data_IF_238309289374
#
_entry.id   IF_238309289374
#
_cell.length_a   1.000
_cell.length_b   1.000
_cell.length_c   1.000
_cell.angle_alpha   90.00
_cell.angle_beta   90.00
_cell.angle_gamma   90.00
#
_symmetry.space_group_name_H-M   'P 1'
#
loop_
_entity.id
_entity.type
_entity.pdbx_description
1 polymer ?
#
# COMPACT_ATOMS: atom_id res chain seq x y z
N UNK A 1 -16.65 42.16 -29.07
CA UNK A 1 -15.11 41.39 -28.89
C UNK A 1 -15.02 40.60 -27.68
N UNK A 2 -15.76 39.76 -27.43
CA UNK A 2 -15.12 39.05 -26.09
C UNK A 2 -13.98 39.19 -25.76
N UNK A 3 -13.66 40.34 -24.13
CA UNK A 3 -12.23 40.24 -23.82
C UNK A 3 -11.71 38.64 -23.40
N UNK A 4 -10.36 37.96 -24.44
CA UNK A 4 -10.20 36.86 -23.80
C UNK A 4 -9.11 36.87 -22.61
N UNK A 5 -10.04 36.35 -21.33
CA UNK A 5 -9.01 36.49 -19.95
C UNK A 5 -8.19 35.10 -19.81
N UNK A 6 -7.21 35.52 -20.09
CA UNK A 6 -6.11 34.66 -20.08
C UNK A 6 -6.35 34.21 -18.46
N UNK A 7 -6.21 34.98 -17.48
CA UNK A 7 -5.74 34.46 -16.44
C UNK A 7 -7.15 33.89 -15.68
N UNK A 8 -7.76 34.01 -15.83
CA UNK A 8 -9.50 32.92 -15.80
C UNK A 8 -8.96 32.15 -16.38
N UNK A 9 -8.53 31.50 -17.07
CA UNK A 9 -8.64 30.48 -18.22
C UNK A 9 -7.42 29.76 -17.63
N UNK A 10 -6.14 29.76 -17.18
CA UNK A 10 -5.41 29.54 -16.01
C UNK A 10 -5.65 29.20 -14.89
N UNK A 11 -6.49 29.79 -13.82
CA UNK A 11 -7.11 29.88 -12.79
C UNK A 11 -7.89 28.31 -12.88
N UNK A 12 -8.82 28.06 -14.12
CA UNK A 12 -9.98 27.08 -14.17
C UNK A 12 -8.97 26.19 -14.97
N UNK A 13 -7.71 26.34 -15.50
CA UNK A 13 -7.13 24.71 -15.92
C UNK A 13 -6.15 24.50 -14.65
N UNK A 14 -5.85 24.98 -13.71
CA UNK A 14 -4.91 25.04 -12.64
C UNK A 14 -6.32 24.31 -11.41
N UNK A 15 -7.58 24.82 -11.11
CA UNK A 15 -8.40 23.91 -10.33
C UNK A 15 -8.93 22.85 -11.03
N UNK A 16 -8.83 22.78 -12.44
CA UNK A 16 -9.32 21.27 -13.19
C UNK A 16 -8.23 20.10 -13.09
N UNK A 17 -6.93 20.40 -12.86
CA UNK A 17 -5.65 19.83 -12.26
C UNK A 17 -5.70 19.59 -11.14
N UNK A 18 -6.00 20.67 -10.01
CA UNK A 18 -6.03 20.40 -8.74
C UNK A 18 -7.14 19.18 -8.36
N UNK A 19 -8.56 19.28 -9.33
CA UNK A 19 -9.64 18.39 -8.59
C UNK A 19 -9.74 17.37 -9.82
N UNK A 20 -8.22 16.69 -10.01
CA UNK A 20 -8.49 15.36 -10.75
C UNK A 20 -7.51 14.43 -10.08
N UNK A 21 -7.21 14.72 -8.44
CA UNK A 21 -7.41 13.69 -7.87
C UNK A 21 -7.55 12.62 -7.85
N UNK A 22 -7.38 11.66 -8.67
CA UNK A 22 -8.12 10.33 -8.84
C UNK A 22 -8.00 10.16 -6.97
N UNK A 23 -9.34 10.36 -6.51
CA UNK A 23 -9.51 8.92 -5.34
C UNK A 23 -9.06 7.88 -4.99
N UNK A 24 -7.52 7.15 -4.40
CA UNK A 24 -7.82 5.97 -3.91
C UNK A 24 -8.46 5.08 -2.78
N UNK A 25 -9.64 4.16 -3.29
CA UNK A 25 -10.59 3.48 -2.61
C UNK A 25 -9.40 2.61 -1.66
N UNK A 26 -9.09 2.86 -0.26
CA UNK A 26 -8.57 1.23 0.79
C UNK A 26 -9.53 0.94 1.25
N UNK A 27 -9.93 -0.44 1.37
CA UNK A 27 -10.62 -1.07 2.03
C UNK A 27 -10.10 -2.00 3.19
N UNK A 28 -9.92 -1.27 4.58
CA UNK A 28 -9.74 -1.91 5.59
C UNK A 28 -10.92 -2.96 6.93
N UNK A 29 -10.40 -4.08 6.55
CA UNK A 29 -11.46 -5.10 7.36
C UNK A 29 -13.23 -5.15 6.55
N UNK A 30 -13.17 -4.83 5.49
CA UNK A 30 -14.02 -4.32 4.75
C UNK A 30 -15.08 -3.13 4.84
N UNK A 31 -14.29 -2.18 5.43
CA UNK A 31 -14.90 -0.84 5.56
C UNK A 31 -14.03 0.12 4.50
N UNK A 32 -14.62 0.72 3.74
CA UNK A 32 -14.17 1.95 2.36
C UNK A 32 -13.26 2.82 3.49
N UNK A 33 -12.27 3.61 2.32
CA UNK A 33 -11.93 4.57 2.51
C UNK A 33 -11.10 5.18 1.49
N UNK A 34 -12.02 6.37 1.41
CA UNK A 34 -11.60 7.14 -0.36
C UNK A 34 -10.70 8.04 0.05
N UNK A 35 -9.24 8.38 -0.39
CA UNK A 35 -8.10 9.14 0.26
C UNK A 35 -7.48 9.74 -0.91
N UNK A 36 -7.12 10.87 -1.38
CA UNK A 36 -6.88 11.48 -2.76
C UNK A 36 -5.51 11.42 -2.96
N UNK A 37 -4.82 11.04 -1.67
CA UNK A 37 -3.27 10.27 -1.87
C UNK A 37 -3.23 9.46 -0.89
N UNK A 38 -2.28 8.46 -1.11
CA UNK A 38 -1.77 7.55 0.36
C UNK A 38 -0.41 7.48 0.05
N UNK A 39 0.00 7.85 1.57
CA UNK A 39 1.49 7.77 1.58
C UNK A 39 1.99 7.25 2.76
N UNK A 40 1.32 6.85 3.83
CA UNK A 40 1.47 6.35 5.19
C UNK A 40 0.04 5.36 5.34
N UNK A 41 0.14 3.62 5.53
CA UNK A 41 -0.95 3.05 6.58
C UNK A 41 0.12 2.50 7.82
N UNK A 42 0.10 3.37 9.16
CA UNK A 42 0.46 2.60 10.17
C UNK A 42 -0.46 2.09 11.18
N UNK A 43 -0.36 1.27 11.64
CA UNK A 43 -1.05 0.19 12.57
C UNK A 43 0.45 0.07 13.66
N UNK A 44 -0.92 0.35 14.45
CA UNK A 44 -0.48 0.19 15.84
C UNK A 44 -1.01 -0.23 17.07
N UNK A 45 -0.74 -1.64 17.63
CA UNK A 45 -1.90 -2.87 18.17
C UNK A 45 -2.93 -2.68 17.14
N UNK A 46 -4.12 -2.25 17.93
CA UNK A 46 -5.13 -2.14 17.02
C UNK A 46 -5.93 -0.84 15.76
N UNK A 47 -4.89 0.19 16.53
CA UNK A 47 -5.12 1.76 15.98
C UNK A 47 -4.99 1.39 14.85
N UNK A 48 -5.54 2.18 12.99
CA UNK A 48 -4.87 2.04 12.67
C UNK A 48 -4.89 3.47 12.02
N UNK A 49 -3.90 4.11 11.10
CA UNK A 49 -3.92 5.32 10.82
C UNK A 49 -4.04 5.70 9.36
N UNK A 50 -4.19 6.33 8.45
CA UNK A 50 -3.74 6.41 6.87
C UNK A 50 -3.36 8.32 6.71
N UNK A 51 -2.42 8.17 6.38
CA UNK A 51 -1.43 9.57 6.32
C UNK A 51 -1.51 10.22 7.67
N UNK A 52 -1.86 9.52 8.82
CA UNK A 52 -1.47 10.20 10.04
C UNK A 52 -3.56 10.52 10.87
N UNK A 53 -4.11 10.15 10.05
CA UNK A 53 -5.81 10.40 10.58
C UNK A 53 -5.95 9.32 11.36
N UNK A 54 -6.66 8.60 12.15
CA UNK A 54 -7.07 7.46 12.83
C UNK A 54 -8.17 7.19 12.07
N UNK A 55 -8.07 5.92 11.99
CA UNK A 55 -9.32 5.43 11.14
C UNK A 55 -10.28 4.58 12.03
N UNK A 56 -11.33 5.06 11.95
CA UNK A 56 -12.47 4.48 13.38
C UNK A 56 -13.20 2.96 12.52
N UNK A 57 -12.25 1.82 13.27
CA UNK A 57 -12.66 0.47 12.89
C UNK A 57 -13.70 -0.12 14.24
N UNK A 58 -14.40 -0.64 13.55
CA UNK A 58 -15.65 -1.65 14.80
C UNK A 58 -15.06 -2.56 15.64
N UNK A 59 -14.78 -2.45 17.14
CA UNK A 59 -14.02 -3.22 18.17
C UNK A 59 -13.98 -4.69 17.65
N UNK A 60 -14.08 -5.44 16.50
CA UNK A 60 -14.50 -6.85 16.26
C UNK A 60 -13.17 -7.84 15.68
N UNK A 61 -11.93 -7.06 15.35
CA UNK A 61 -11.40 -7.78 14.39
C UNK A 61 -9.50 -7.98 15.16
N UNK A 62 -9.24 -9.10 15.64
CA UNK A 62 -7.61 -9.44 16.05
C UNK A 62 -6.78 -9.11 14.36
N UNK A 63 -7.41 -9.49 13.27
CA UNK A 63 -6.86 -9.51 12.08
C UNK A 63 -7.14 -8.38 11.50
N UNK A 64 -6.19 -7.68 10.41
CA UNK A 64 -5.94 -6.44 9.97
C UNK A 64 -5.90 -6.78 8.58
N UNK A 65 -7.13 -6.87 7.83
CA UNK A 65 -6.90 -7.09 5.94
C UNK A 65 -6.68 -5.73 5.65
N UNK A 66 -6.48 -5.29 4.40
CA UNK A 66 -6.12 -4.31 4.24
C UNK A 66 -6.10 -4.52 2.36
N UNK A 67 -6.93 -3.56 1.56
CA UNK A 67 -6.87 -3.63 0.49
C UNK A 67 -6.74 -2.56 -0.31
N UNK A 68 -5.72 -2.45 -1.34
CA UNK A 68 -5.86 -1.07 -2.16
C UNK A 68 -5.99 -1.47 -3.46
N UNK A 69 -6.76 -0.69 -4.41
CA UNK A 69 -8.02 -1.01 -5.59
C UNK A 69 -6.91 0.12 -6.75
N UNK A 70 -5.85 0.84 -6.41
CA UNK A 70 -5.22 1.34 -7.30
C UNK A 70 -3.69 1.68 -7.31
N UNK A 71 -3.30 2.06 -8.13
CA UNK A 71 -1.78 2.18 -8.13
C UNK A 71 -1.13 3.59 -7.04
N UNK A 72 -0.21 3.24 -6.23
CA UNK A 72 0.43 3.86 -4.78
C UNK A 72 2.06 4.03 -5.54
N UNK A 73 2.31 5.63 -5.43
CA UNK A 73 3.73 5.41 -5.91
C UNK A 73 4.75 5.30 -4.38
N UNK A 74 4.16 6.11 -3.18
CA UNK A 74 5.27 5.62 -1.89
C UNK A 74 4.29 5.30 -1.19
N UNK A 75 4.28 4.12 -0.58
CA UNK A 75 3.79 3.54 0.56
C UNK A 75 4.86 3.05 1.68
N UNK A 76 4.20 3.21 3.23
CA UNK A 76 4.42 3.07 4.66
C UNK A 76 3.53 2.12 4.65
N UNK A 77 3.66 1.06 5.37
CA UNK A 77 2.77 -0.39 5.68
C UNK A 77 3.41 -1.08 7.29
N UNK A 78 2.44 -0.74 8.18
CA UNK A 78 3.10 -1.89 9.52
C UNK A 78 2.20 -3.26 9.39
N UNK A 79 2.34 -3.93 10.42
CA UNK A 79 2.13 -5.44 10.03
C UNK A 79 0.89 -5.77 10.15
N UNK A 80 -0.04 -6.53 9.47
CA UNK A 80 -1.36 -6.41 9.21
C UNK A 80 -1.09 -8.25 8.86
N UNK A 81 -2.59 -8.42 8.49
CA UNK A 81 -2.58 -10.58 8.75
C UNK A 81 -2.89 -10.35 6.84
N UNK A 82 -3.62 -10.07 5.99
CA UNK A 82 -3.63 -9.60 4.66
C UNK A 82 -3.28 -8.58 4.12
N UNK A 83 -2.23 -8.05 3.48
CA UNK A 83 -1.89 -7.20 2.05
C UNK A 83 -2.36 -7.47 0.72
N UNK A 84 -3.62 -6.77 0.16
CA UNK A 84 -4.04 -7.28 -0.95
C UNK A 84 -3.66 -5.91 -2.12
N UNK A 85 -3.08 -5.74 -3.15
CA UNK A 85 -2.85 -4.87 -4.31
C UNK A 85 -3.67 -4.89 -4.93
N UNK A 86 -4.35 -4.33 -6.08
CA UNK A 86 -5.31 -4.55 -7.19
C UNK A 86 -4.81 -3.86 -8.18
N UNK A 87 -4.05 -2.96 -7.74
CA UNK A 87 -3.23 -1.70 -8.67
C UNK A 87 -1.51 -2.10 -8.51
N UNK A 88 -0.63 -1.12 -9.09
CA UNK A 88 0.80 -1.45 -8.62
C UNK A 88 1.42 -0.85 -7.29
N UNK A 89 2.45 -0.81 -6.71
CA UNK A 89 3.21 -0.22 -6.02
C UNK A 89 4.42 0.35 -6.39
N UNK A 90 4.57 1.37 -6.23
CA UNK A 90 6.15 1.36 -7.35
C UNK A 90 7.00 1.43 -5.92
N UNK A 91 6.94 1.94 -4.79
CA UNK A 91 7.63 1.62 -3.42
C UNK A 91 7.50 1.53 -2.32
N UNK A 92 7.51 0.38 -1.66
CA UNK A 92 6.72 0.33 -0.20
C UNK A 92 8.14 0.96 0.97
N UNK A 93 8.38 1.80 1.33
CA UNK A 93 9.37 2.17 1.99
C UNK A 93 9.58 1.64 3.29
N UNK A 94 8.99 0.86 3.96
CA UNK A 94 8.97 0.00 5.23
C UNK A 94 9.32 -1.10 4.76
N UNK A 95 9.76 -2.10 5.57
CA UNK A 95 9.41 -3.46 5.53
C UNK A 95 7.78 -3.99 5.90
N UNK A 96 7.56 -4.93 4.92
CA UNK A 96 6.10 -5.50 4.74
C UNK A 96 6.23 -6.66 5.77
N UNK A 97 5.38 -7.25 7.03
CA UNK A 97 5.10 -8.25 7.55
C UNK A 97 3.50 -8.69 7.86
N UNK A 98 3.07 -9.77 6.80
CA UNK A 98 1.89 -9.91 6.74
C UNK A 98 1.82 -11.81 6.50
N UNK A 99 0.55 -11.98 6.56
CA UNK A 99 0.36 -13.52 6.74
C UNK A 99 0.47 -14.04 4.88
N UNK A 100 -0.72 -13.22 4.57
CA UNK A 100 -0.33 -13.58 2.48
C UNK A 100 -0.53 -11.87 1.97
N UNK A 101 0.64 -12.01 1.48
CA UNK A 101 1.12 -10.81 0.58
C UNK A 101 -0.02 -11.17 -1.12
N UNK A 102 -0.66 -10.45 -1.46
CA UNK A 102 -1.13 -10.45 -3.17
C UNK A 102 -1.08 -9.15 -4.04
N UNK A 103 -0.90 -9.26 -4.93
CA UNK A 103 -0.01 -8.03 -5.58
C UNK A 103 1.30 -7.19 -6.27
N UNK A 104 1.14 -6.51 -7.13
CA UNK A 104 2.57 -6.01 -7.90
C UNK A 104 2.97 -5.23 -6.83
N UNK A 105 4.42 -4.90 -6.69
CA UNK A 105 5.16 -4.28 -6.03
C UNK A 105 6.56 -4.43 -6.61
N UNK A 106 6.65 -2.72 -7.43
CA UNK A 106 8.25 -2.86 -8.15
C UNK A 106 9.34 -2.76 -7.05
N UNK A 107 9.51 -2.05 -5.65
CA UNK A 107 10.25 -1.72 -4.99
C UNK A 107 9.68 -2.08 -3.04
N UNK A 108 10.84 -2.69 -2.54
CA UNK A 108 10.82 -2.74 -1.36
C UNK A 108 11.96 -2.49 -0.59
N UNK A 109 11.72 -1.07 0.33
CA UNK A 109 12.87 -0.58 1.06
C UNK A 109 12.74 -0.79 2.24
N UNK A 110 12.68 -2.60 2.35
CA UNK A 110 13.07 -3.38 3.82
C UNK A 110 12.55 -5.09 3.50
N UNK A 111 12.60 -5.51 4.66
CA UNK A 111 11.98 -7.00 4.32
C UNK A 111 10.68 -7.24 4.16
N UNK A 112 10.55 -8.41 3.14
CA UNK A 112 9.37 -9.01 2.89
C UNK A 112 9.23 -10.15 3.86
N UNK A 113 8.46 -10.13 5.04
CA UNK A 113 7.86 -11.41 5.76
C UNK A 113 6.40 -11.85 5.72
N UNK A 114 6.41 -12.75 5.16
CA UNK A 114 4.97 -13.15 4.76
C UNK A 114 4.87 -14.64 4.41
N UNK A 115 3.90 -15.48 4.80
CA UNK A 115 3.54 -16.73 5.04
C UNK A 115 3.43 -17.05 3.20
N UNK A 116 2.75 -16.37 2.81
CA UNK A 116 2.19 -16.31 1.13
C UNK A 116 2.47 -15.07 0.60
N UNK A 117 3.49 -15.36 -0.44
CA UNK A 117 3.85 -14.31 -1.29
C UNK A 117 2.69 -15.05 -2.37
N UNK A 118 1.71 -13.88 -3.50
CA UNK A 118 1.42 -14.30 -4.36
C UNK A 118 0.81 -13.26 -5.41
N UNK A 119 2.36 -12.50 -6.22
CA UNK A 119 2.13 -11.56 -6.42
C UNK A 119 3.41 -10.75 -6.86
N UNK A 120 3.69 -10.23 -7.99
CA UNK A 120 4.96 -9.70 -8.67
C UNK A 120 5.41 -8.76 -7.22
N UNK A 121 7.43 -9.10 -7.03
CA UNK A 121 7.96 -8.15 -6.67
C UNK A 121 9.17 -8.30 -7.47
N UNK A 122 9.27 -7.17 -7.92
CA UNK A 122 10.33 -6.59 -8.46
C UNK A 122 12.11 -6.96 -7.85
N UNK A 123 12.09 -5.52 -6.90
CA UNK A 123 12.97 -6.04 -6.43
C UNK A 123 13.08 -5.17 -4.46
N UNK A 124 13.56 -6.21 -3.73
CA UNK A 124 13.62 -6.27 -2.12
C UNK A 124 14.84 -5.87 -1.93
N UNK A 125 15.30 -5.01 -0.82
CA UNK A 125 16.25 -3.71 0.05
C UNK A 125 16.95 -4.53 1.09
N UNK A 126 16.49 -5.65 0.91
CA UNK A 126 15.92 -6.52 2.48
C UNK A 126 16.19 -8.24 2.25
N UNK A 127 15.66 -8.74 3.22
CA UNK A 127 15.52 -9.84 2.82
C UNK A 127 13.94 -10.52 3.20
N UNK A 128 14.01 -11.77 2.17
CA UNK A 128 12.39 -12.29 1.96
C UNK A 128 12.42 -13.31 3.24
N UNK A 129 11.35 -13.59 3.66
CA UNK A 129 11.09 -15.04 4.35
C UNK A 129 9.89 -14.90 4.66
N UNK A 130 9.44 -16.37 3.80
CA UNK A 130 8.29 -16.57 3.03
C UNK A 130 8.23 -18.15 3.53
N UNK A 131 6.60 -18.91 3.37
CA UNK A 131 6.44 -19.87 3.20
C UNK A 131 6.48 -20.72 1.97
N UNK A 132 5.76 -19.74 1.18
CA UNK A 132 4.95 -20.15 -0.17
C UNK A 132 5.38 -18.89 -0.92
N UNK A 133 5.83 -19.09 -2.03
CA UNK A 133 5.78 -18.17 -3.25
C UNK A 133 4.94 -18.68 -4.32
N UNK A 134 3.87 -18.20 -4.91
CA UNK A 134 3.14 -18.37 -5.69
C UNK A 134 2.81 -17.39 -6.78
N UNK A 135 3.70 -15.92 -6.79
CA UNK A 135 4.07 -15.04 -7.92
C UNK A 135 5.39 -15.23 -7.96
N UNK A 136 6.06 -14.29 -8.49
CA UNK A 136 7.74 -14.11 -8.87
C UNK A 136 8.16 -12.78 -8.09
N UNK A 137 9.82 -12.96 -7.28
CA UNK A 137 10.43 -12.23 -7.02
C UNK A 137 11.63 -12.02 -7.63
N UNK A 138 11.73 -10.86 -8.32
CA UNK A 138 13.23 -10.98 -9.16
C UNK A 138 14.56 -10.88 -8.37
N UNK A 139 15.08 -9.91 -7.97
CA UNK A 139 16.06 -9.36 -6.79
C UNK A 139 15.54 -9.41 -5.98
N UNK A 140 16.67 -10.00 -4.44
CA UNK A 140 16.63 -9.78 -3.17
C UNK A 140 18.25 -9.47 -2.78
N UNK A 141 18.53 -8.35 -1.85
CA UNK A 141 19.59 -8.04 -1.60
C UNK A 141 19.92 -8.79 -0.53
N UNK A 142 19.32 -9.40 0.19
CA UNK A 142 19.85 -9.97 1.28
C UNK A 142 19.41 -10.99 1.56
N UNK A 143 19.09 -12.07 2.38
CA UNK A 143 18.86 -13.16 2.33
C UNK A 143 17.16 -13.57 1.76
N UNK A 144 16.80 -15.31 1.44
CA UNK A 144 15.80 -15.29 1.01
C UNK A 144 15.62 -16.91 2.09
N UNK A 145 14.67 -16.88 2.92
CA UNK A 145 13.97 -17.91 3.99
C UNK A 145 13.14 -18.23 3.50
N UNK A 146 13.16 -19.94 3.03
CA UNK A 146 12.05 -20.81 3.32
C UNK A 146 11.66 -20.70 4.62
N UNK A 147 10.88 -20.46 5.30
CA UNK A 147 10.08 -20.74 6.91
C UNK A 147 8.74 -20.53 6.92
N UNK A 148 7.94 -20.74 8.00
CA UNK A 148 6.76 -20.22 8.41
C UNK A 148 7.30 -19.28 9.50
N UNK A 149 6.61 -18.07 8.95
CA UNK A 149 7.03 -16.53 9.68
C UNK A 149 5.91 -16.50 10.49
N UNK A 150 5.89 -16.27 12.32
CA UNK A 150 4.95 -16.50 12.74
C UNK A 150 4.94 -14.57 13.20
N UNK A 151 3.96 -14.04 13.49
CA UNK A 151 4.09 -12.68 13.67
C UNK A 151 4.26 -12.48 15.55
N UNK A 152 5.48 -12.27 15.93
CA UNK A 152 5.64 -11.76 17.22
C UNK A 152 4.80 -10.71 17.77
#
# INVERSE_FOLDING_TARGET
>A
MAEFNLEELLINYNKKRKAQTKETKIVINGKDYFISSTREIRIEGEDIYINGDKVKLEPKNDKINITILRDIENLKIGSCNNFKVEGNITTILSSIRCDNLVGDIEKVNGSVRANIVNGNINKINGSLAMKELKGNVGEVNSSIMRSRWEKE
#
